data_IF_373768408126
#
_entry.id   IF_373768408126
#
_cell.length_a   1.000
_cell.length_b   1.000
_cell.length_c   1.000
_cell.angle_alpha   90.00
_cell.angle_beta   90.00
_cell.angle_gamma   90.00
#
_symmetry.space_group_name_H-M   'P 1'
#
loop_
_entity.id
_entity.type
_entity.pdbx_description
1 polymer ?
#
# COMPACT_ATOMS: atom_id res chain seq x y z
N UNK A 1 -21.87 16.29 -9.86
CA UNK A 1 -21.96 15.04 -8.49
C UNK A 1 -20.66 13.99 -9.61
N UNK A 2 -19.44 14.94 -10.40
CA UNK A 2 -18.90 14.13 -11.49
C UNK A 2 -17.60 13.80 -11.14
N UNK A 3 -16.78 15.11 -9.81
CA UNK A 3 -15.92 15.03 -9.89
C UNK A 3 -15.32 14.35 -8.78
N UNK A 4 -16.24 13.50 -7.72
CA UNK A 4 -15.88 12.59 -6.52
C UNK A 4 -16.00 11.36 -7.31
N UNK A 5 -16.47 11.14 -8.33
CA UNK A 5 -16.91 9.68 -9.17
C UNK A 5 -15.35 9.15 -9.79
N UNK A 6 -14.90 10.22 -10.44
CA UNK A 6 -13.87 10.69 -11.04
C UNK A 6 -12.67 9.95 -10.49
N UNK A 7 -12.52 11.15 -8.72
CA UNK A 7 -11.62 11.28 -8.67
C UNK A 7 -11.52 10.14 -7.42
N UNK A 8 -12.63 9.20 -7.62
CA UNK A 8 -12.77 7.87 -6.10
C UNK A 8 -12.03 6.98 -7.46
N UNK A 9 -12.41 6.77 -8.81
CA UNK A 9 -12.16 5.62 -9.38
C UNK A 9 -10.89 5.87 -10.09
N UNK A 10 -9.43 7.08 -10.05
CA UNK A 10 -8.44 6.99 -10.49
C UNK A 10 -7.90 7.04 -8.95
N UNK A 11 -8.46 7.11 -8.07
CA UNK A 11 -7.27 6.62 -6.28
C UNK A 11 -7.81 4.95 -6.30
N UNK A 12 -9.19 4.31 -6.97
CA UNK A 12 -9.31 3.04 -6.62
C UNK A 12 -8.20 2.36 -7.83
N UNK A 13 -7.89 2.48 -9.36
CA UNK A 13 -7.09 2.24 -9.67
C UNK A 13 -5.22 2.56 -9.81
N UNK A 14 -5.18 3.45 -9.24
CA UNK A 14 -3.62 3.56 -8.34
C UNK A 14 -3.59 2.97 -7.34
N UNK A 15 -4.69 2.45 -6.28
CA UNK A 15 -4.42 1.35 -5.31
C UNK A 15 -3.83 0.50 -5.62
N UNK A 16 -5.12 -0.15 -6.98
CA UNK A 16 -4.55 -1.68 -6.99
C UNK A 16 -3.28 -1.55 -7.89
N UNK A 17 -3.03 -0.66 -8.54
CA UNK A 17 -1.72 -0.41 -9.49
C UNK A 17 -0.68 -0.60 -8.01
N UNK A 18 -0.77 -0.07 -7.22
CA UNK A 18 0.22 0.12 -5.84
C UNK A 18 0.04 -1.51 -5.21
N UNK A 19 -0.78 -2.27 -5.37
CA UNK A 19 -0.86 -3.60 -4.67
C UNK A 19 0.25 -4.42 -5.59
N UNK A 20 -0.06 -4.15 -7.41
CA UNK A 20 0.29 -5.29 -8.02
C UNK A 20 2.34 -5.43 -7.56
N UNK A 21 2.42 -3.70 -7.66
CA UNK A 21 3.86 -3.44 -7.77
C UNK A 21 4.51 -3.96 -5.89
N UNK A 22 3.56 -4.05 -5.33
CA UNK A 22 3.93 -4.12 -3.84
C UNK A 22 4.32 -5.51 -3.64
N UNK A 23 3.65 -6.39 -4.54
CA UNK A 23 3.11 -7.95 -4.17
C UNK A 23 4.39 -8.50 -5.15
N UNK A 24 5.17 -7.78 -5.84
CA UNK A 24 6.66 -7.98 -6.89
C UNK A 24 7.23 -7.48 -5.81
N UNK A 25 7.49 -6.64 -5.17
CA UNK A 25 8.74 -6.32 -4.07
C UNK A 25 8.46 -7.17 -3.25
N UNK A 26 7.79 -7.72 -2.31
CA UNK A 26 7.84 -8.84 -1.22
C UNK A 26 8.28 -10.33 -1.84
N UNK A 27 8.03 -10.57 -3.38
CA UNK A 27 8.60 -11.39 -3.99
C UNK A 27 9.52 -11.83 -4.58
N UNK A 28 10.81 -10.32 -4.59
CA UNK A 28 11.66 -10.24 -5.02
C UNK A 28 12.63 -9.94 -3.58
N UNK A 29 12.22 -9.94 -2.24
CA UNK A 29 12.85 -9.39 -1.28
C UNK A 29 12.82 -10.01 -0.65
N UNK A 30 11.66 -10.87 -0.27
CA UNK A 30 11.29 -12.28 0.39
C UNK A 30 12.01 -11.69 2.19
N UNK A 31 13.19 -12.58 2.55
CA UNK A 31 13.39 -12.38 4.33
C UNK A 31 13.83 -11.15 4.54
N UNK A 32 14.17 -10.90 2.89
CA UNK A 32 15.11 -9.64 3.45
C UNK A 32 14.54 -8.14 3.66
N UNK A 33 12.97 -7.95 3.99
CA UNK A 33 12.11 -7.51 4.22
C UNK A 33 12.19 -6.86 5.89
N UNK A 34 12.45 -5.57 5.74
CA UNK A 34 11.83 -5.38 7.38
C UNK A 34 10.59 -5.47 7.98
N UNK A 35 10.23 -5.88 8.88
CA UNK A 35 9.04 -6.68 9.29
C UNK A 35 7.85 -5.42 9.32
N UNK A 36 8.21 -4.53 9.54
CA UNK A 36 7.06 -2.91 9.48
C UNK A 36 6.78 -2.87 8.06
N UNK A 37 8.07 -2.87 7.34
CA UNK A 37 7.47 -2.87 5.79
C UNK A 37 6.99 -4.41 5.40
N UNK A 38 7.00 -5.05 5.49
CA UNK A 38 6.12 -6.46 5.35
C UNK A 38 5.34 -5.96 5.89
N UNK A 39 4.70 -5.57 6.90
CA UNK A 39 3.48 -5.95 7.19
C UNK A 39 2.69 -4.61 6.49
N UNK A 40 3.42 -3.89 6.07
CA UNK A 40 2.24 -2.77 5.34
C UNK A 40 2.05 -3.18 3.93
N UNK A 41 3.35 -3.76 3.72
CA UNK A 41 3.25 -4.12 2.20
C UNK A 41 2.10 -5.35 2.00
N UNK A 42 1.54 -6.33 2.88
CA UNK A 42 1.04 -7.32 3.40
C UNK A 42 -0.27 -7.22 3.24
N UNK A 43 -0.37 -5.88 4.22
CA UNK A 43 -1.67 -5.14 4.38
C UNK A 43 -1.95 -4.39 2.98
N UNK A 44 -1.18 -4.27 2.05
CA UNK A 44 -1.59 -3.40 0.88
C UNK A 44 -2.18 -4.29 -0.18
N UNK A 45 -1.25 -5.67 -0.13
CA UNK A 45 -1.72 -6.31 -0.87
C UNK A 45 -2.79 -7.24 -0.64
N UNK A 46 -3.54 -7.64 0.75
CA UNK A 46 -4.59 -7.80 1.10
C UNK A 46 -5.77 -6.94 0.95
N UNK A 47 -5.84 -5.51 0.54
CA UNK A 47 -7.01 -4.73 0.48
C UNK A 47 -6.31 -3.67 -0.28
N UNK A 48 -6.27 -4.65 -1.73
CA UNK A 48 -5.66 -4.12 -3.49
C UNK A 48 -6.88 -2.63 -3.41
N UNK A 49 -7.97 -2.23 -3.21
CA UNK A 49 -8.50 -1.21 -3.27
C UNK A 49 -8.50 -0.45 -2.10
N UNK A 50 -8.32 -0.54 -0.95
CA UNK A 50 -8.73 0.34 0.33
C UNK A 50 -7.30 1.54 -0.76
N UNK A 51 -7.99 2.76 -0.05
CA UNK A 51 -7.54 3.79 0.04
C UNK A 51 -6.43 3.62 1.47
N UNK A 52 -5.05 4.67 1.28
CA UNK A 52 -4.45 4.76 2.41
C UNK A 52 -4.92 4.90 3.91
N UNK A 53 -5.74 5.75 4.09
CA UNK A 53 -6.68 5.83 5.11
C UNK A 53 -7.09 4.50 5.64
N UNK A 54 -7.85 4.03 5.01
CA UNK A 54 -8.29 2.78 5.22
C UNK A 54 -7.38 1.28 6.03
N UNK A 55 -6.16 1.68 5.03
CA UNK A 55 -4.89 1.04 5.19
C UNK A 55 -4.54 1.30 6.86
N UNK A 56 -4.26 2.34 6.93
CA UNK A 56 -3.80 2.98 8.45
C UNK A 56 -4.74 2.65 9.52
N UNK A 57 -6.24 2.45 9.03
CA UNK A 57 -7.20 2.36 10.09
C UNK A 57 -7.13 0.45 10.40
N UNK A 58 -6.64 -0.19 9.43
CA UNK A 58 -6.83 -2.05 9.67
C UNK A 58 -5.51 -1.89 10.12
N UNK A 59 -4.06 -1.48 10.03
CA UNK A 59 -3.13 -1.57 10.60
C UNK A 59 -2.90 -1.91 12.01
N UNK A 60 -2.05 -2.50 12.77
CA UNK A 60 -2.00 -3.09 14.02
C UNK A 60 -0.93 -2.92 14.70
N UNK A 61 0.12 -1.84 15.24
CA UNK A 61 -0.94 -0.90 15.66
C UNK A 61 -1.51 -0.25 14.45
N UNK A 62 -2.37 0.93 14.74
CA UNK A 62 -2.88 2.06 13.75
C UNK A 62 -2.46 2.98 13.05
N UNK A 63 -1.91 3.00 12.51
CA UNK A 63 -1.14 4.04 11.79
C UNK A 63 -1.89 5.54 10.81
N UNK A 64 -1.33 6.39 10.83
CA UNK A 64 -2.01 7.77 9.58
C UNK A 64 -1.68 7.13 8.68
N UNK A 65 -2.23 7.89 7.35
CA UNK A 65 -1.94 7.47 5.90
C UNK A 65 -0.66 8.08 5.12
N UNK A 66 -0.23 8.91 6.20
CA UNK A 66 1.40 8.83 5.44
C UNK A 66 2.51 8.25 5.94
N UNK A 67 2.24 7.53 7.01
CA UNK A 67 3.09 6.52 7.51
C UNK A 67 2.91 5.50 6.60
N UNK A 68 1.51 4.72 6.50
CA UNK A 68 1.43 3.62 5.39
C UNK A 68 2.34 4.14 4.22
N UNK A 69 1.73 5.29 3.57
CA UNK A 69 1.91 5.33 2.52
C UNK A 69 4.05 5.42 2.10
N UNK A 70 4.94 5.95 3.44
CA UNK A 70 6.19 6.27 3.69
C UNK A 70 6.67 4.57 3.61
N UNK A 71 5.83 3.82 4.40
CA UNK A 71 6.52 2.48 4.25
C UNK A 71 6.08 1.63 2.85
N UNK A 72 5.39 1.60 2.65
CA UNK A 72 4.84 1.17 0.75
C UNK A 72 5.79 1.98 -0.20
N UNK A 73 6.35 2.98 -0.19
CA UNK A 73 6.82 3.68 -0.83
C UNK A 73 8.75 2.87 -0.53
N UNK A 74 9.22 2.82 0.68
CA UNK A 74 10.31 2.83 0.85
C UNK A 74 10.39 0.80 0.54
N UNK A 75 9.48 0.08 0.57
CA UNK A 75 9.61 -1.17 0.11
C UNK A 75 10.00 -1.36 -1.56
N UNK A 76 8.99 -0.41 -2.08
CA UNK A 76 9.27 -0.22 -3.39
C UNK A 76 10.69 0.05 -3.91
N UNK A 77 11.23 1.04 -3.30
CA UNK A 77 12.81 1.49 -3.35
C UNK A 77 13.62 0.48 -3.25
N UNK A 78 13.19 -0.35 -2.38
CA UNK A 78 14.10 -1.51 -1.71
C UNK A 78 13.88 -2.69 -2.85
N UNK A 79 13.36 -2.98 -3.39
CA UNK A 79 13.29 -3.70 -4.31
C UNK A 79 13.84 -3.62 -5.72
N UNK A 80 13.89 -2.20 -6.50
CA UNK A 80 14.37 -1.17 -7.40
C UNK A 80 15.93 -1.77 -7.21
#
# INVERSE_FOLDING_TARGET
ANFDDANLRRSARAAVAAAARVERALQILGDTVPDHLAAAGSLRVAHRQASLEELGRLAEPPMTKDAVAGRIRRLLSMAD
#
